data_IF_696471313299
#
_entry.id   IF_696471313299
#
_cell.length_a   1.000
_cell.length_b   1.000
_cell.length_c   1.000
_cell.angle_alpha   90.00
_cell.angle_beta   90.00
_cell.angle_gamma   90.00
#
_symmetry.space_group_name_H-M   'P 1'
#
loop_
_entity.id
_entity.type
_entity.pdbx_description
1 polymer ?
#
# COMPACT_ATOMS: atom_id res chain seq x y z
N UNK A 1 -25.80 4.29 -21.15
CA UNK A 1 -24.56 3.71 -20.71
C UNK A 1 -24.99 3.79 -18.74
N UNK A 2 -25.13 2.76 -17.97
CA UNK A 2 -25.46 2.57 -17.02
C UNK A 2 -23.93 1.68 -16.28
N UNK A 3 -23.26 2.88 -15.36
CA UNK A 3 -22.12 2.58 -14.67
C UNK A 3 -22.28 1.82 -13.31
N UNK A 4 -21.75 0.82 -13.07
CA UNK A 4 -21.87 0.45 -11.70
C UNK A 4 -20.66 0.08 -10.92
N UNK A 5 -20.21 1.24 -9.69
CA UNK A 5 -19.17 0.96 -9.28
C UNK A 5 -19.35 0.80 -7.77
N UNK A 6 -18.67 -0.55 -7.36
CA UNK A 6 -18.45 -1.17 -5.96
C UNK A 6 -17.05 -0.81 -5.46
N UNK A 7 -16.54 -0.26 -4.27
CA UNK A 7 -15.84 -0.29 -3.33
C UNK A 7 -15.34 -1.14 -2.29
N UNK A 8 -14.67 -1.66 -2.03
CA UNK A 8 -14.82 -1.79 -0.52
C UNK A 8 -12.64 -1.97 -0.42
N UNK A 9 -13.21 -1.66 0.86
CA UNK A 9 -11.95 -1.46 1.91
C UNK A 9 -11.67 -1.91 3.11
N UNK A 10 -10.61 -2.72 3.16
CA UNK A 10 -10.36 -3.61 4.55
C UNK A 10 -8.51 -2.55 4.72
N UNK A 11 -8.98 -2.25 6.35
CA UNK A 11 -7.54 -2.35 7.16
C UNK A 11 -6.90 -2.56 8.23
N UNK A 12 -6.45 -3.38 8.91
CA UNK A 12 -5.99 -3.97 9.99
C UNK A 12 -4.47 -3.26 10.42
N UNK A 13 -4.90 -2.83 11.35
CA UNK A 13 -3.37 -2.17 12.20
C UNK A 13 -3.21 -2.94 13.79
N UNK A 14 -2.34 -3.20 13.83
CA UNK A 14 -1.76 -3.38 15.57
C UNK A 14 -0.40 -3.22 15.52
N UNK A 15 -0.61 -2.43 16.96
CA UNK A 15 1.14 -1.77 17.62
C UNK A 15 0.81 -2.28 19.05
N UNK A 16 1.85 -2.69 19.23
CA UNK A 16 2.38 -3.06 20.72
C UNK A 16 3.98 -2.59 20.83
N UNK A 17 4.19 -2.20 21.88
CA UNK A 17 5.61 -1.86 22.69
C UNK A 17 6.98 -1.48 21.24
N UNK A 18 7.10 -2.82 21.30
CA UNK A 18 8.22 -2.79 20.09
C UNK A 18 7.80 -2.88 18.24
N UNK A 19 6.32 -3.61 18.26
CA UNK A 19 5.99 -3.99 17.11
C UNK A 19 4.62 -3.22 16.55
N UNK A 20 4.93 -3.00 14.77
CA UNK A 20 3.73 -2.34 14.74
C UNK A 20 3.70 -2.63 13.22
N UNK A 21 2.90 -3.10 13.18
CA UNK A 21 1.99 -3.98 11.82
C UNK A 21 0.57 -3.10 11.53
N UNK A 22 0.83 -3.16 9.78
CA UNK A 22 -0.36 -2.57 9.33
C UNK A 22 -0.62 -4.14 8.07
N UNK A 23 -1.72 -4.18 7.77
CA UNK A 23 -1.94 -4.69 6.51
C UNK A 23 -3.25 -3.99 5.81
N UNK A 24 -3.48 -3.60 4.95
CA UNK A 24 -4.62 -3.03 3.59
C UNK A 24 -4.46 -3.95 2.40
N UNK A 25 -6.06 -4.07 2.30
CA UNK A 25 -7.23 -4.33 1.07
C UNK A 25 -8.00 -3.69 0.79
N UNK A 26 -7.73 -3.39 -0.76
CA UNK A 26 -8.56 -2.19 -1.49
C UNK A 26 -8.77 -3.64 -2.96
N UNK A 27 -10.48 -3.20 -3.12
CA UNK A 27 -11.06 -3.78 -4.39
C UNK A 27 -12.50 -2.65 -4.86
N UNK A 28 -11.80 -2.21 -6.21
CA UNK A 28 -12.40 -1.14 -6.90
C UNK A 28 -13.00 -2.31 -7.94
N UNK A 29 -14.59 -2.22 -8.49
CA UNK A 29 -14.80 -3.06 -9.53
C UNK A 29 -15.44 -1.80 -10.19
N UNK A 30 -15.72 -1.62 -11.34
CA UNK A 30 -16.08 -0.80 -12.69
C UNK A 30 -17.34 -1.69 -13.14
N UNK A 31 -18.34 -1.36 -13.77
CA UNK A 31 -19.24 -2.39 -15.04
C UNK A 31 -19.50 -0.96 -15.46
N UNK A 32 -18.90 -0.90 -16.84
CA UNK A 32 -19.59 -0.17 -18.30
C UNK A 32 -19.86 -1.41 -19.08
N UNK A 33 -21.80 -0.60 -19.12
CA UNK A 33 -22.96 -1.52 -20.16
C UNK A 33 -22.94 -0.25 -21.14
N UNK A 34 -22.73 -0.86 -22.44
CA UNK A 34 -22.71 -0.53 -24.26
C UNK A 34 -23.74 -1.31 -24.78
N UNK A 35 -24.88 -0.80 -24.97
CA UNK A 35 -26.05 -1.17 -25.59
C UNK A 35 -25.42 -2.07 -27.02
N UNK A 36 -25.72 -3.38 -26.47
CA UNK A 36 -25.54 -4.54 -27.07
C UNK A 36 -25.10 -5.91 -26.92
N UNK A 37 -23.95 -5.76 -26.01
CA UNK A 37 -23.26 -7.24 -25.66
C UNK A 37 -22.39 -7.45 -24.92
N UNK A 38 -21.33 -6.21 -25.24
CA UNK A 38 -19.98 -5.81 -24.53
C UNK A 38 -20.32 -5.10 -23.06
N UNK A 39 -19.57 -6.33 -22.17
CA UNK A 39 -19.55 -5.85 -20.91
C UNK A 39 -17.93 -5.61 -20.47
N UNK A 40 -17.47 -4.08 -20.57
CA UNK A 40 -16.11 -3.75 -20.04
C UNK A 40 -15.88 -3.89 -17.99
N UNK A 41 -15.72 -5.18 -18.04
CA UNK A 41 -15.68 -4.84 -16.37
C UNK A 41 -13.72 -4.98 -16.12
N UNK A 42 -14.17 -3.75 -15.53
CA UNK A 42 -12.70 -3.68 -14.67
C UNK A 42 -12.51 -3.34 -13.55
N UNK A 43 -11.17 -4.13 -13.06
CA UNK A 43 -10.93 -4.36 -11.60
C UNK A 43 -9.75 -3.82 -11.26
N UNK A 44 -9.53 -3.52 -10.14
CA UNK A 44 -9.07 -3.19 -9.26
C UNK A 44 -8.00 -3.53 -7.81
N UNK A 45 -7.00 -4.05 -8.10
CA UNK A 45 -7.03 -5.02 -6.27
C UNK A 45 -5.71 -4.41 -6.02
N UNK A 46 -5.55 -3.87 -4.93
CA UNK A 46 -4.73 -3.42 -4.07
C UNK A 46 -4.63 -3.79 -2.88
N UNK A 47 -3.23 -4.67 -2.57
CA UNK A 47 -2.79 -5.01 -1.08
C UNK A 47 -1.76 -4.43 -0.68
N UNK A 48 -1.73 -4.44 0.36
CA UNK A 48 -0.03 -4.07 1.42
C UNK A 48 -0.20 -4.75 2.83
N UNK A 49 1.41 -4.83 3.01
CA UNK A 49 1.30 -4.75 4.66
C UNK A 49 2.84 -4.01 4.97
N UNK A 50 2.84 -3.52 6.30
CA UNK A 50 4.17 -2.74 6.91
C UNK A 50 4.41 -4.06 7.92
N UNK A 51 5.57 -4.03 8.72
CA UNK A 51 5.87 -4.19 9.63
C UNK A 51 7.35 -3.00 9.99
N UNK A 52 7.04 -2.60 11.35
CA UNK A 52 8.03 -1.75 12.03
C UNK A 52 8.45 -2.27 13.32
N UNK A 53 10.01 -2.16 13.71
CA UNK A 53 10.28 -3.07 14.86
C UNK A 53 11.15 -1.46 15.38
N UNK A 54 10.53 -1.02 16.49
CA UNK A 54 11.10 -0.49 17.19
C UNK A 54 12.76 -0.92 18.22
N UNK A 55 13.94 -0.62 17.97
CA UNK A 55 14.85 -1.26 18.83
C UNK A 55 15.19 -0.48 20.05
N UNK A 56 14.52 0.72 19.91
CA UNK A 56 14.95 1.51 21.14
C UNK A 56 13.47 2.94 20.85
N UNK A 57 13.98 3.52 21.91
CA UNK A 57 12.56 4.45 21.88
C UNK A 57 12.98 5.91 20.65
N UNK A 58 14.24 5.59 20.25
CA UNK A 58 14.67 6.53 19.24
C UNK A 58 15.08 5.64 17.77
N UNK A 59 15.06 4.56 17.72
CA UNK A 59 15.69 3.78 16.40
C UNK A 59 14.53 3.00 16.14
N UNK A 60 14.27 2.64 14.98
CA UNK A 60 13.34 1.94 14.31
C UNK A 60 13.80 1.85 12.87
N UNK A 61 12.88 0.20 12.35
CA UNK A 61 13.05 -0.11 11.52
C UNK A 61 11.82 -0.89 10.84
N UNK A 62 11.41 -0.21 9.43
CA UNK A 62 10.30 -0.26 8.69
C UNK A 62 10.50 -1.30 7.48
N UNK A 63 9.83 -2.78 7.45
CA UNK A 63 9.81 -3.12 5.96
C UNK A 63 8.21 -2.75 5.69
N UNK A 64 7.88 -2.74 4.27
CA UNK A 64 6.80 -2.78 4.01
C UNK A 64 7.27 -3.73 2.40
N UNK A 65 6.02 -3.75 2.01
CA UNK A 65 5.37 -4.39 0.65
C UNK A 65 4.06 -4.00 0.13
N UNK A 66 4.10 -3.69 -1.18
CA UNK A 66 2.59 -3.26 -1.65
C UNK A 66 2.36 -3.86 -3.19
N UNK A 67 1.22 -4.75 -3.33
CA UNK A 67 0.73 -5.00 -4.81
C UNK A 67 -0.27 -4.78 -5.18
N UNK A 68 -0.27 -4.16 -6.18
CA UNK A 68 -1.20 -3.71 -7.04
C UNK A 68 -1.46 -4.65 -8.82
N UNK A 69 -3.03 -4.67 -8.65
CA UNK A 69 -3.38 -4.96 -9.77
C UNK A 69 -4.34 -4.32 -10.45
N UNK A 70 -4.26 -3.46 -11.65
CA UNK A 70 -4.89 -2.51 -12.08
C UNK A 70 -5.73 -2.73 -13.69
N UNK A 71 -6.65 -3.34 -13.92
CA UNK A 71 -7.19 -3.96 -15.46
C UNK A 71 -7.26 -2.18 -15.80
N UNK A 72 -6.78 -0.87 -15.32
CA UNK A 72 -7.27 0.17 -16.51
C UNK A 72 -6.04 0.61 -16.58
N UNK A 73 -5.06 0.28 -16.12
CA UNK A 73 -3.73 0.74 -15.78
C UNK A 73 -2.71 -0.15 -17.40
N UNK A 74 -2.28 0.63 -17.78
CA UNK A 74 -0.94 0.26 -19.05
C UNK A 74 -0.07 -0.82 -18.61
N UNK A 75 0.25 -1.16 -17.12
CA UNK A 75 0.16 -2.13 -16.44
C UNK A 75 -0.23 -3.30 -15.75
N UNK A 76 -0.28 -4.58 -16.07
CA UNK A 76 -1.12 -5.59 -15.77
C UNK A 76 -0.80 -6.09 -13.57
N UNK A 77 0.48 -5.72 -13.07
CA UNK A 77 0.34 -5.64 -11.93
C UNK A 77 1.69 -4.50 -11.61
N UNK A 78 1.99 -4.43 -10.46
CA UNK A 78 2.98 -3.74 -9.61
C UNK A 78 3.24 -4.50 -8.62
N UNK A 79 4.66 -4.74 -7.82
CA UNK A 79 4.49 -5.12 -6.79
C UNK A 79 5.86 -3.81 -6.80
N UNK A 80 5.72 -3.62 -5.22
CA UNK A 80 7.00 -2.48 -4.33
C UNK A 80 7.16 -2.98 -3.06
N UNK A 81 7.99 -2.55 -2.54
CA UNK A 81 9.33 -3.70 -1.79
C UNK A 81 9.89 -2.39 -1.33
N UNK A 82 9.69 -1.80 -0.14
CA UNK A 82 10.58 -1.44 0.65
C UNK A 82 11.36 -1.34 2.06
N UNK A 83 12.07 -0.95 2.47
CA UNK A 83 13.04 -0.69 3.73
C UNK A 83 13.51 0.21 4.24
N UNK A 84 12.86 1.08 5.34
CA UNK A 84 13.09 1.97 6.01
C UNK A 84 14.07 1.82 7.29
N UNK A 85 15.03 2.44 7.66
CA UNK A 85 15.59 3.08 9.17
C UNK A 85 15.66 4.68 9.38
N UNK A 86 15.08 4.36 10.74
CA UNK A 86 14.50 5.62 11.67
C UNK A 86 15.19 6.07 12.56
N UNK A 87 15.74 7.42 12.96
CA UNK A 87 16.16 7.32 14.02
C UNK A 87 16.01 8.83 14.65
N UNK A 88 15.59 8.96 16.18
CA UNK A 88 15.47 10.15 16.35
C UNK A 88 16.22 10.88 17.04
N UNK A 89 16.52 11.60 16.78
CA UNK A 89 17.75 12.48 17.01
C UNK A 89 17.80 13.81 18.11
N UNK A 90 17.05 14.39 18.00
CA UNK A 90 16.16 15.41 19.34
C UNK A 90 14.63 14.50 20.02
N UNK A 91 14.60 14.60 21.06
CA UNK A 91 13.41 13.32 21.81
C UNK A 91 13.02 14.76 23.37
N UNK A 92 12.88 15.39 23.03
CA UNK A 92 12.27 16.39 24.41
C UNK A 92 10.77 16.42 24.62
N UNK A 93 10.24 17.22 25.74
CA UNK A 93 8.82 17.46 25.79
C UNK A 93 8.11 18.78 24.57
N UNK A 94 9.51 19.88 23.95
CA UNK A 94 8.85 20.98 23.51
C UNK A 94 9.09 20.36 22.02
N UNK A 95 9.83 19.51 21.75
CA UNK A 95 11.03 19.37 20.34
C UNK A 95 11.17 17.61 20.16
N UNK A 96 10.88 17.19 18.89
CA UNK A 96 11.25 16.06 18.17
C UNK A 96 11.66 16.26 17.19
N UNK A 97 12.75 15.83 16.99
CA UNK A 97 13.81 15.50 15.50
C UNK A 97 13.86 14.69 15.27
N UNK A 98 13.65 13.84 13.84
CA UNK A 98 13.98 12.57 13.49
C UNK A 98 13.93 12.49 11.85
N UNK A 99 15.01 11.27 11.64
CA UNK A 99 15.42 11.19 10.20
C UNK A 99 15.27 9.69 9.66
N UNK A 100 14.84 9.94 8.51
CA UNK A 100 14.38 8.83 7.72
C UNK A 100 15.42 8.11 6.89
N UNK A 101 16.24 6.82 6.27
CA UNK A 101 16.23 7.13 4.69
C UNK A 101 15.80 5.39 4.50
N UNK A 102 14.92 5.41 3.55
CA UNK A 102 13.87 4.19 3.12
C UNK A 102 14.78 4.72 1.73
N UNK A 103 14.94 2.79 1.10
CA UNK A 103 14.87 2.38 -0.13
C UNK A 103 14.22 1.59 -0.76
N UNK A 104 13.80 1.48 -2.06
CA UNK A 104 12.85 0.96 -2.32
C UNK A 104 13.04 0.01 -3.69
N UNK A 105 12.82 -1.04 -4.19
CA UNK A 105 12.53 -1.16 -5.43
C UNK A 105 11.36 -1.79 -5.82
N UNK A 106 10.83 -1.87 -7.25
CA UNK A 106 9.32 -2.17 -7.68
C UNK A 106 9.59 -2.73 -8.85
N UNK A 107 9.24 -3.93 -9.22
CA UNK A 107 8.51 -4.67 -10.56
C UNK A 107 7.32 -4.54 -10.70
N UNK A 108 6.90 -4.51 -12.43
CA UNK A 108 5.78 -4.55 -12.71
C UNK A 108 5.88 -5.18 -14.35
N UNK A 109 4.52 -5.34 -14.66
CA UNK A 109 4.84 -6.28 -16.14
C UNK A 109 3.94 -5.31 -16.68
N UNK A 110 3.73 -5.15 -17.62
CA UNK A 110 3.22 -4.62 -19.07
C UNK A 110 1.94 -5.22 -19.54
N UNK A 111 0.71 -4.87 -19.61
CA UNK A 111 -0.19 -5.25 -20.02
C UNK A 111 0.21 -5.90 -21.59
N UNK A 112 -0.27 -7.08 -22.24
CA UNK A 112 0.69 -6.99 -23.83
C UNK A 112 -0.27 -6.63 -24.60
#
# INVERSE_FOLDING_TARGET
TKSQNLNAKLAFKKEDAQWKHNFFLNALRSKGETDGDYKLTANRYEAGASSGYKFDERSYLVGAARYENDDFSPYSYQWVISLGYGYTIIKNQQTELSAEVVTAASTSARTP
#
